data_IF_903111846732
#
_entry.id   IF_903111846732
#
_cell.length_a   1.000
_cell.length_b   1.000
_cell.length_c   1.000
_cell.angle_alpha   90.00
_cell.angle_beta   90.00
_cell.angle_gamma   90.00
#
_symmetry.space_group_name_H-M   'P 1'
#
loop_
_entity.id
_entity.type
_entity.pdbx_description
1 polymer ?
#
# COMPACT_ATOMS: atom_id res chain seq x y z
N UNK A 1 5.94 22.32 49.97
CA UNK A 1 6.17 23.41 49.12
C UNK A 1 7.05 22.62 48.08
N UNK A 2 6.55 21.82 47.01
CA UNK A 2 7.66 21.57 45.56
C UNK A 2 8.73 23.12 45.52
N UNK A 3 9.76 23.04 45.54
CA UNK A 3 10.77 24.14 45.12
C UNK A 3 10.64 24.26 43.43
N UNK A 4 10.67 25.81 43.16
CA UNK A 4 9.93 26.59 41.94
C UNK A 4 10.86 25.44 41.04
N UNK A 5 12.00 25.25 41.16
CA UNK A 5 12.94 24.58 40.14
C UNK A 5 12.77 22.65 39.92
N UNK A 6 12.21 22.05 40.89
CA UNK A 6 11.57 21.06 40.44
C UNK A 6 10.56 20.74 39.63
N UNK A 7 9.15 21.75 39.99
CA UNK A 7 8.19 21.93 38.89
C UNK A 7 8.81 22.61 37.61
N UNK A 8 9.65 23.38 37.63
CA UNK A 8 10.16 23.61 36.07
C UNK A 8 10.51 23.18 34.74
N UNK A 9 11.46 21.69 35.87
CA UNK A 9 12.32 20.69 35.41
C UNK A 9 11.45 19.63 35.26
N UNK A 10 10.18 19.14 35.52
CA UNK A 10 8.91 18.26 35.59
C UNK A 10 8.49 18.46 34.41
N UNK A 11 7.94 19.86 34.44
CA UNK A 11 6.88 20.52 33.49
C UNK A 11 7.89 20.22 31.70
N UNK A 12 9.39 20.73 31.70
CA UNK A 12 10.31 20.57 30.68
C UNK A 12 10.40 19.38 30.23
N UNK A 13 10.87 18.17 31.26
CA UNK A 13 10.56 16.62 30.87
C UNK A 13 9.53 15.96 30.00
N UNK A 14 8.49 16.33 31.06
CA UNK A 14 7.18 16.04 30.29
C UNK A 14 6.53 16.93 28.86
N UNK A 15 6.70 17.96 28.72
CA UNK A 15 6.68 18.75 27.94
C UNK A 15 7.41 17.75 26.42
N UNK A 16 8.72 18.00 26.72
CA UNK A 16 10.03 17.23 25.67
C UNK A 16 8.86 16.14 25.61
N UNK A 17 8.73 15.43 26.34
CA UNK A 17 8.62 13.98 26.14
C UNK A 17 7.22 13.95 25.28
N UNK A 18 5.93 14.89 25.57
CA UNK A 18 4.92 14.67 24.59
C UNK A 18 4.85 15.16 23.19
N UNK A 19 6.16 16.29 23.20
CA UNK A 19 6.32 16.45 21.49
C UNK A 19 7.02 15.85 20.90
N UNK A 20 8.01 14.69 21.48
CA UNK A 20 9.15 14.12 20.74
C UNK A 20 8.49 12.78 20.33
N UNK A 21 7.11 11.84 21.56
CA UNK A 21 6.38 11.09 21.71
C UNK A 21 5.28 11.33 20.20
N UNK A 22 4.52 12.32 19.85
CA UNK A 22 3.61 13.12 19.02
C UNK A 22 4.01 13.23 17.77
N UNK A 23 5.25 13.86 17.72
CA UNK A 23 6.01 13.43 16.49
C UNK A 23 6.15 12.34 15.59
N UNK A 24 6.90 11.15 16.95
CA UNK A 24 6.97 10.04 16.46
C UNK A 24 5.97 8.99 16.13
N UNK A 25 4.69 9.16 16.72
CA UNK A 25 3.54 9.06 16.22
C UNK A 25 2.64 9.54 14.63
N UNK A 26 3.09 10.66 14.59
CA UNK A 26 2.48 11.58 13.58
C UNK A 26 3.25 10.72 12.41
N UNK A 27 4.83 10.64 12.65
CA UNK A 27 5.71 10.15 11.31
C UNK A 27 5.57 8.73 11.50
N UNK A 28 5.41 7.91 12.46
CA UNK A 28 4.99 6.41 12.00
C UNK A 28 3.36 6.39 11.37
N UNK A 29 2.22 7.12 11.59
CA UNK A 29 1.23 7.01 10.63
C UNK A 29 1.47 7.53 9.47
N UNK A 30 1.83 8.58 9.25
CA UNK A 30 2.59 8.84 8.04
C UNK A 30 3.26 8.31 7.27
N UNK A 31 4.17 7.33 7.83
CA UNK A 31 5.20 7.10 6.82
C UNK A 31 4.32 4.96 6.89
N UNK A 32 3.03 4.71 7.26
CA UNK A 32 1.92 3.56 7.31
C UNK A 32 1.80 3.69 5.54
N UNK A 33 2.25 2.62 5.18
CA UNK A 33 1.38 2.12 3.62
C UNK A 33 0.45 1.87 3.66
N UNK A 34 -0.42 2.60 2.72
CA UNK A 34 -2.05 1.99 2.63
C UNK A 34 -2.30 0.25 2.74
N UNK A 35 -3.28 0.33 2.55
CA UNK A 35 -3.40 -1.34 2.70
C UNK A 35 -3.58 -1.86 1.80
N UNK A 36 -3.34 -2.92 0.83
CA UNK A 36 -3.68 -3.69 0.07
C UNK A 36 -5.23 -3.77 -0.27
N UNK A 37 -6.00 -2.76 -1.22
CA UNK A 37 -7.27 -3.41 -1.35
C UNK A 37 -7.63 -4.63 -2.13
N UNK A 38 -6.89 -5.27 -2.87
CA UNK A 38 -7.11 -6.33 -2.96
C UNK A 38 -7.23 -8.21 -2.14
N UNK A 39 -6.69 -7.21 -0.77
CA UNK A 39 -6.71 -8.42 0.45
C UNK A 39 -8.17 -8.57 0.67
N UNK A 40 -8.75 -7.77 0.22
CA UNK A 40 -10.48 -7.76 1.08
C UNK A 40 -11.26 -8.76 -0.07
N UNK A 41 -10.97 -8.52 -1.64
CA UNK A 41 -11.85 -9.36 -2.26
C UNK A 41 -11.15 -10.84 -2.71
N UNK A 42 -10.21 -11.38 -1.43
CA UNK A 42 -9.72 -12.51 -2.25
C UNK A 42 -10.57 -13.88 -2.46
N UNK A 43 -10.41 -14.67 -3.42
CA UNK A 43 -11.42 -15.95 -3.07
C UNK A 43 -10.61 -16.99 -2.44
N UNK A 44 -10.59 -18.13 -2.08
CA UNK A 44 -9.68 -19.30 -1.50
C UNK A 44 -9.05 -19.50 -2.51
N UNK A 45 -7.81 -19.68 -2.06
CA UNK A 45 -6.64 -19.97 -2.86
C UNK A 45 -6.30 -19.19 -3.34
N UNK A 46 -6.40 -17.63 -3.65
CA UNK A 46 -6.28 -16.71 -4.13
C UNK A 46 -5.14 -15.81 -3.53
N UNK A 47 -3.98 -15.41 -3.97
CA UNK A 47 -3.23 -14.41 -3.33
C UNK A 47 -2.72 -13.51 -4.12
N UNK A 48 -2.65 -12.19 -3.44
CA UNK A 48 -1.41 -10.58 -3.57
C UNK A 48 -0.42 -10.63 -2.61
N UNK A 49 0.37 -9.62 -3.49
CA UNK A 49 1.57 -9.28 -2.71
C UNK A 49 1.43 -8.00 -2.83
N UNK A 50 1.20 -7.08 -3.48
CA UNK A 50 1.00 -5.90 -3.60
C UNK A 50 -0.31 -5.03 -4.42
N UNK A 51 -0.83 -4.36 -4.32
CA UNK A 51 -2.42 -3.81 -5.08
C UNK A 51 -2.36 -3.94 -6.18
N UNK A 52 -1.50 -4.52 -7.31
CA UNK A 52 -1.28 -4.22 -8.54
C UNK A 52 -1.72 -5.45 -9.24
N UNK A 53 -0.97 -6.62 -8.24
CA UNK A 53 -0.96 -8.11 -8.95
C UNK A 53 -1.97 -8.82 -8.02
N UNK A 54 -2.86 -9.62 -8.88
CA UNK A 54 -3.43 -10.97 -8.40
C UNK A 54 -3.19 -12.56 -8.65
N UNK A 55 -2.87 -13.14 -8.16
CA UNK A 55 -2.98 -14.85 -8.76
C UNK A 55 -4.09 -15.12 -8.74
N UNK A 56 -4.89 -15.87 -9.13
CA UNK A 56 -5.84 -16.57 -9.29
C UNK A 56 -5.46 -17.91 -8.83
N UNK A 57 -6.60 -18.89 -8.33
CA UNK A 57 -6.35 -20.50 -7.91
C UNK A 57 -5.92 -21.34 -9.25
N UNK A 58 -6.32 -20.63 -10.36
CA UNK A 58 -6.15 -20.96 -11.74
C UNK A 58 -4.85 -20.33 -12.42
N UNK A 59 -4.31 -20.31 -12.12
CA UNK A 59 -3.02 -19.69 -12.58
C UNK A 59 -2.95 -18.24 -13.16
N UNK A 60 -4.74 -17.68 -13.48
CA UNK A 60 -4.21 -16.74 -13.77
C UNK A 60 -3.78 -15.07 -13.03
N UNK A 61 -3.37 -14.41 -13.81
CA UNK A 61 -2.15 -13.43 -12.95
C UNK A 61 -3.55 -11.90 -13.93
N UNK A 62 -4.01 -11.34 -12.39
CA UNK A 62 -4.83 -10.15 -13.08
C UNK A 62 -3.97 -8.90 -12.56
N UNK A 63 -3.44 -8.11 -13.32
CA UNK A 63 -3.22 -6.54 -13.25
C UNK A 63 -4.29 -5.69 -12.62
N UNK A 64 -3.86 -4.69 -12.06
CA UNK A 64 -4.63 -3.78 -11.49
C UNK A 64 -3.96 -2.42 -12.53
N UNK A 65 -4.36 -2.06 -13.12
CA UNK A 65 -4.21 -0.77 -13.72
C UNK A 65 -5.84 0.26 -13.96
N UNK A 66 -5.10 1.30 -12.38
CA UNK A 66 -6.17 2.24 -12.07
C UNK A 66 -6.34 3.33 -13.05
N UNK A 67 -5.36 3.59 -13.83
CA UNK A 67 -5.85 4.96 -14.58
C UNK A 67 -6.03 4.13 -16.26
N UNK A 68 -7.22 4.73 -16.51
CA UNK A 68 -8.34 5.14 -17.64
C UNK A 68 -7.45 4.62 -18.94
N UNK A 69 -7.14 3.92 -20.02
CA UNK A 69 -6.58 4.03 -21.13
C UNK A 69 -7.78 4.01 -21.75
N UNK A 70 -7.31 5.36 -23.01
CA UNK A 70 -8.11 5.02 -24.30
C UNK A 70 -7.21 5.04 -26.10
N UNK A 71 -6.96 4.21 -25.81
CA UNK A 71 -5.73 3.61 -26.38
C UNK A 71 -4.74 3.70 -27.19
N UNK A 72 -3.59 3.88 -26.23
CA UNK A 72 -1.98 4.85 -25.78
C UNK A 72 -1.15 2.86 -25.79
N UNK A 73 -2.42 2.07 -25.18
CA UNK A 73 -1.85 0.41 -25.25
C UNK A 73 -1.13 0.59 -24.21
N UNK A 74 -1.30 0.77 -22.70
CA UNK A 74 -0.54 0.64 -21.74
C UNK A 74 -1.34 -0.68 -21.43
N UNK A 75 -2.29 -1.16 -21.04
CA UNK A 75 -2.74 -2.51 -20.89
C UNK A 75 -1.57 -3.51 -21.47
N UNK A 76 -1.85 -3.87 -22.46
CA UNK A 76 -0.99 -4.27 -23.35
C UNK A 76 0.30 -4.19 -22.97
N UNK A 77 0.86 -3.54 -22.99
CA UNK A 77 2.56 -3.41 -22.53
C UNK A 77 2.69 -3.73 -21.12
N UNK A 78 1.78 -3.53 -19.92
CA UNK A 78 1.83 -4.38 -18.45
C UNK A 78 1.62 -5.70 -18.79
N UNK A 79 0.99 -6.15 -19.20
CA UNK A 79 0.49 -7.44 -19.57
C UNK A 79 1.47 -7.77 -20.26
N UNK A 80 2.36 -7.29 -20.92
CA UNK A 80 3.45 -7.94 -21.41
C UNK A 80 4.67 -8.05 -20.79
N UNK A 81 4.98 -6.82 -19.93
CA UNK A 81 6.00 -6.72 -18.99
C UNK A 81 5.82 -8.21 -17.68
N UNK A 82 4.51 -7.93 -16.97
CA UNK A 82 4.33 -8.80 -16.40
C UNK A 82 4.94 -10.32 -16.43
N UNK A 83 4.36 -10.20 -17.96
CA UNK A 83 4.65 -12.05 -18.24
C UNK A 83 6.06 -12.28 -18.76
N UNK A 84 6.69 -11.55 -18.73
CA UNK A 84 8.09 -11.43 -18.89
C UNK A 84 8.76 -11.72 -17.46
N UNK A 85 8.81 -10.63 -16.63
CA UNK A 85 8.81 -10.62 -15.06
C UNK A 85 8.65 -12.43 -14.21
N UNK A 86 7.38 -12.40 -14.50
CA UNK A 86 7.10 -13.67 -13.76
C UNK A 86 7.13 -14.94 -14.93
N UNK A 87 8.26 -14.74 -15.95
CA UNK A 87 8.33 -15.75 -16.86
C UNK A 87 6.74 -17.00 -17.28
N UNK A 88 5.82 -16.33 -17.58
CA UNK A 88 4.44 -16.82 -18.04
C UNK A 88 4.05 -16.47 -19.14
N UNK A 89 2.80 -17.17 -20.26
CA UNK A 89 2.60 -17.02 -21.30
C UNK A 89 1.83 -15.96 -20.53
N UNK A 90 1.42 -14.92 -22.08
CA UNK A 90 0.93 -13.84 -22.39
C UNK A 90 -0.84 -13.73 -22.03
N UNK A 91 -1.03 -15.27 -22.23
CA UNK A 91 -2.55 -15.75 -22.04
C UNK A 91 -2.99 -15.65 -20.82
N UNK A 92 -1.96 -15.59 -19.62
CA UNK A 92 -2.44 -16.23 -18.44
C UNK A 92 -2.35 -14.93 -17.89
N UNK A 93 -2.30 -13.37 -18.55
CA UNK A 93 -2.19 -12.83 -17.73
C UNK A 93 -3.56 -11.87 -18.08
N UNK A 94 -4.19 -11.12 -17.74
CA UNK A 94 -5.40 -10.29 -17.42
C UNK A 94 -5.18 -9.20 -16.92
N UNK A 95 -5.65 -7.94 -17.71
CA UNK A 95 -5.62 -6.50 -16.83
C UNK A 95 -6.88 -5.75 -16.74
N UNK A 96 -7.32 -5.57 -15.41
CA UNK A 96 -8.77 -5.18 -14.95
C UNK A 96 -8.78 -3.49 -13.96
N UNK A 97 -9.39 -3.04 -13.98
CA UNK A 97 -9.60 -1.66 -13.36
C UNK A 97 -8.96 -1.79 -11.96
N UNK A 98 -9.35 -2.31 -11.43
CA UNK A 98 -9.65 -2.66 -10.11
C UNK A 98 -10.57 -1.92 -9.28
N UNK A 99 -10.73 -2.16 -7.68
CA UNK A 99 -11.23 -0.93 -7.03
C UNK A 99 -10.91 0.46 -7.06
N UNK A 100 -11.44 1.23 -6.72
CA UNK A 100 -11.25 2.65 -5.85
C UNK A 100 -10.17 2.13 -4.79
N UNK A 101 -9.39 3.00 -4.46
CA UNK A 101 -8.33 2.55 -3.25
C UNK A 101 -7.31 3.66 -3.29
N UNK A 102 -6.96 4.33 -1.54
CA UNK A 102 -6.00 5.24 -1.59
C UNK A 102 -3.97 4.53 -2.05
N UNK A 103 -4.13 3.27 -2.06
CA UNK A 103 -3.00 2.34 -2.81
C UNK A 103 -2.34 2.63 -4.06
N UNK A 104 -3.70 3.42 -4.72
CA UNK A 104 -2.75 3.54 -6.18
C UNK A 104 -3.19 5.41 -6.24
N UNK A 105 -2.27 6.01 -5.19
CA UNK A 105 -2.25 7.42 -5.49
C UNK A 105 -0.61 7.74 -5.22
#
# INVERSE_FOLDING_TARGET
>A
MASLGKIARRTFLIGAAAIAGGVAVGYYYYRKPYPNPLEGDLAADEATFNPYVKIGADDTITIIAPRAEMGQGISTTLAAMVAEELDVNLDQVKVEHGPAAYAYY
#
